data_IF_135715507534
#
_entry.id   IF_135715507534
#
_cell.length_a   1.000
_cell.length_b   1.000
_cell.length_c   1.000
_cell.angle_alpha   90.00
_cell.angle_beta   90.00
_cell.angle_gamma   90.00
#
_symmetry.space_group_name_H-M   'P 1'
#
loop_
_entity.id
_entity.type
_entity.pdbx_description
1 polymer ?
#
# COMPACT_ATOMS: atom_id res chain seq x y z
N UNK A 1 -10.10 12.24 10.75
CA UNK A 1 -8.93 11.72 9.61
C UNK A 1 -9.42 10.37 8.94
N UNK A 2 -9.54 9.82 8.07
CA UNK A 2 -9.47 8.01 8.24
C UNK A 2 -8.22 7.22 8.16
N UNK A 3 -8.37 6.39 8.68
CA UNK A 3 -7.34 5.56 9.19
C UNK A 3 -5.89 5.62 8.04
N UNK A 4 -6.53 5.11 6.81
CA UNK A 4 -5.22 5.45 6.03
C UNK A 4 -4.57 6.41 5.98
N UNK A 5 -5.62 8.04 6.12
CA UNK A 5 -5.00 8.91 5.93
C UNK A 5 -4.32 9.63 6.86
N UNK A 6 -4.38 9.35 7.84
CA UNK A 6 -3.54 9.20 8.77
C UNK A 6 -1.91 8.84 8.88
N UNK A 7 -1.83 6.90 8.11
CA UNK A 7 -1.11 6.36 8.22
C UNK A 7 -0.48 7.30 6.80
N UNK A 8 -1.09 7.45 5.80
CA UNK A 8 -0.46 8.27 4.31
C UNK A 8 0.41 9.58 5.09
N UNK A 9 0.01 10.49 5.83
CA UNK A 9 0.16 11.45 6.08
C UNK A 9 1.82 11.30 7.13
N UNK A 10 1.67 9.98 7.71
CA UNK A 10 3.00 9.70 8.67
C UNK A 10 4.01 9.74 7.32
N UNK A 11 3.82 8.75 6.19
CA UNK A 11 4.85 7.96 5.42
C UNK A 11 4.95 9.31 4.51
N UNK A 12 4.18 10.11 3.91
CA UNK A 12 4.12 11.47 3.62
C UNK A 12 5.15 12.13 4.22
N UNK A 13 5.45 12.26 5.51
CA UNK A 13 6.53 13.19 5.95
C UNK A 13 8.12 12.97 6.28
N UNK A 14 8.15 11.88 5.80
CA UNK A 14 9.09 11.06 5.97
C UNK A 14 9.49 10.21 7.07
N UNK A 15 8.52 9.91 7.71
CA UNK A 15 8.25 8.87 8.51
C UNK A 15 8.05 7.33 8.29
N UNK A 16 8.98 6.51 8.41
CA UNK A 16 8.57 5.19 8.30
C UNK A 16 7.71 4.43 9.53
N UNK A 17 6.09 4.25 9.49
CA UNK A 17 5.41 3.54 10.46
C UNK A 17 5.72 1.83 9.67
N UNK A 18 5.75 1.11 10.67
CA UNK A 18 5.66 -0.31 10.32
C UNK A 18 5.39 -1.29 11.44
N UNK A 19 4.89 -2.47 11.10
CA UNK A 19 4.83 -3.80 11.73
C UNK A 19 6.06 -4.33 12.17
N UNK A 20 6.42 -4.29 13.70
CA UNK A 20 8.24 -4.53 13.83
C UNK A 20 7.71 -6.57 14.05
N UNK A 21 9.11 -7.04 13.10
CA UNK A 21 8.82 -8.09 12.98
C UNK A 21 9.13 -9.14 14.37
N UNK A 22 9.93 -8.78 15.29
CA UNK A 22 10.11 -9.17 16.52
C UNK A 22 9.15 -9.42 17.39
N UNK A 23 7.59 -8.72 17.36
CA UNK A 23 6.74 -8.42 18.47
C UNK A 23 5.36 -8.37 18.03
N UNK A 24 5.34 -8.10 16.65
CA UNK A 24 4.23 -7.72 16.08
C UNK A 24 3.57 -6.27 16.56
N UNK A 25 4.50 -5.24 16.76
CA UNK A 25 4.37 -4.02 17.45
C UNK A 25 4.23 -3.01 16.57
N UNK A 26 3.40 -1.72 15.99
CA UNK A 26 3.31 -0.99 15.65
C UNK A 26 4.90 -0.23 16.15
N UNK A 27 5.57 0.05 15.04
CA UNK A 27 7.13 0.75 15.60
C UNK A 27 6.83 2.02 14.26
N UNK A 28 7.75 3.43 14.71
CA UNK A 28 7.45 4.23 13.88
C UNK A 28 9.62 4.76 13.59
N UNK A 29 9.64 4.69 12.65
CA UNK A 29 11.22 5.24 12.03
C UNK A 29 11.18 7.18 12.05
N UNK A 30 12.18 7.74 12.10
CA UNK A 30 12.11 9.02 11.91
C UNK A 30 10.65 10.00 12.54
N UNK A 31 9.94 9.62 13.95
CA UNK A 31 9.01 10.45 14.24
C UNK A 31 8.97 12.08 14.36
N UNK A 32 10.23 12.46 14.42
CA UNK A 32 10.56 13.54 14.48
C UNK A 32 10.18 14.56 13.56
N UNK A 33 9.88 14.01 12.10
CA UNK A 33 9.22 14.08 11.04
C UNK A 33 7.63 14.54 10.77
N UNK A 34 7.05 13.86 12.09
CA UNK A 34 5.48 13.72 12.05
C UNK A 34 5.10 15.23 12.26
N UNK A 35 4.49 15.69 11.96
CA UNK A 35 3.54 17.31 12.61
C UNK A 35 2.72 16.71 13.26
N UNK A 36 2.87 17.25 14.28
CA UNK A 36 2.07 17.30 15.65
C UNK A 36 0.77 16.98 15.86
N UNK A 37 0.01 17.14 14.73
CA UNK A 37 -1.76 17.58 14.67
C UNK A 37 -2.01 15.84 14.07
N UNK A 38 -0.85 15.47 12.81
CA UNK A 38 -1.46 13.80 12.77
C UNK A 38 -0.97 13.19 13.81
N UNK A 39 0.50 13.51 14.39
CA UNK A 39 0.49 12.39 15.57
C UNK A 39 -0.69 12.08 16.74
N UNK A 40 -1.28 13.20 16.78
CA UNK A 40 -2.27 13.72 17.64
C UNK A 40 -3.43 12.58 17.48
N UNK A 41 -3.85 12.56 15.84
CA UNK A 41 -4.39 11.57 15.39
C UNK A 41 -4.21 10.16 14.99
N UNK A 42 -2.81 10.07 15.25
CA UNK A 42 -2.33 8.53 14.76
C UNK A 42 -2.49 8.15 16.84
N UNK A 43 -2.61 8.72 18.02
CA UNK A 43 -2.62 8.17 19.24
C UNK A 43 -4.00 8.31 19.31
N UNK A 44 -4.85 9.05 18.92
CA UNK A 44 -6.18 8.94 19.15
C UNK A 44 -6.70 8.04 18.40
N UNK A 45 -6.01 7.37 17.22
CA UNK A 45 -6.80 6.32 16.48
C UNK A 45 -6.53 4.87 16.24
N UNK A 46 -5.14 4.87 17.56
CA UNK A 46 -4.16 4.02 17.62
C UNK A 46 -4.95 2.47 17.34
N UNK A 47 -5.90 2.27 17.93
CA UNK A 47 -6.97 0.93 18.16
C UNK A 47 -6.90 0.46 16.13
N UNK A 48 -7.38 1.14 16.19
CA UNK A 48 -7.80 1.03 14.19
C UNK A 48 -6.52 1.48 13.24
N UNK A 49 -5.39 2.05 13.48
CA UNK A 49 -4.18 1.73 12.99
C UNK A 49 -3.72 0.27 13.09
N UNK A 50 -3.17 0.23 14.43
CA UNK A 50 -2.99 -1.37 15.18
C UNK A 50 -3.81 -2.49 14.02
N UNK A 51 -4.82 -2.94 14.23
CA UNK A 51 -5.92 -3.30 13.45
C UNK A 51 -5.82 -3.15 11.93
N UNK A 52 -5.60 -2.14 11.53
CA UNK A 52 -5.35 -2.11 10.18
C UNK A 52 -3.77 -2.79 9.61
N UNK A 53 -2.71 -2.52 10.76
CA UNK A 53 -1.28 -3.16 10.41
C UNK A 53 -1.21 -4.37 10.77
N UNK A 54 -2.01 -4.89 11.24
CA UNK A 54 -2.38 -6.53 12.13
C UNK A 54 -3.17 -7.36 11.03
N UNK A 55 -3.95 -6.81 10.47
CA UNK A 55 -4.80 -7.03 8.98
C UNK A 55 -3.29 -7.51 7.75
N UNK A 56 -2.08 -6.85 7.42
CA UNK A 56 -1.39 -7.18 7.03
C UNK A 56 -0.52 -8.14 7.28
N UNK A 57 -0.18 -8.98 8.05
CA UNK A 57 0.55 -9.92 8.91
C UNK A 57 0.95 -10.75 8.13
N UNK A 58 -0.14 -11.26 7.74
CA UNK A 58 -0.30 -12.84 6.84
C UNK A 58 -0.61 -12.53 5.48
N UNK A 59 -0.58 -11.31 5.25
CA UNK A 59 -1.09 -10.74 3.69
C UNK A 59 0.24 -11.33 2.59
N UNK A 60 -0.84 -11.94 1.67
CA UNK A 60 0.14 -12.81 0.08
C UNK A 60 0.89 -11.64 -0.28
N UNK A 61 2.44 -12.55 -0.84
CA UNK A 61 3.24 -11.80 -1.63
C UNK A 61 2.59 -10.79 -2.92
N UNK A 62 1.24 -11.33 -3.26
CA UNK A 62 0.61 -10.80 -4.43
C UNK A 62 0.03 -9.39 -3.71
N UNK A 63 -0.69 -9.59 -2.39
CA UNK A 63 -1.07 -8.10 -1.46
C UNK A 63 -0.18 -7.27 -1.46
N UNK A 64 0.68 -7.80 -1.06
CA UNK A 64 1.97 -6.81 -0.49
C UNK A 64 2.18 -5.79 -1.57
N UNK A 65 2.13 -6.85 -2.85
CA UNK A 65 2.82 -5.90 -4.43
C UNK A 65 1.74 -5.21 -4.45
N UNK A 66 0.59 -5.52 -4.55
CA UNK A 66 -0.09 -4.26 -5.20
C UNK A 66 -0.48 -3.15 -4.16
N UNK A 67 -0.15 -3.93 -3.20
CA UNK A 67 -0.20 -2.07 -1.82
C UNK A 67 0.72 -1.54 -2.07
N UNK A 68 2.01 -1.88 -2.80
CA UNK A 68 3.39 -0.92 -2.65
C UNK A 68 3.15 -0.33 -3.82
N UNK A 69 2.72 -1.01 -5.10
CA UNK A 69 1.75 -0.22 -6.03
C UNK A 69 1.37 0.86 -6.03
N UNK A 70 0.18 0.51 -5.88
CA UNK A 70 -0.79 1.55 -5.07
C UNK A 70 -0.30 2.69 -4.31
N UNK A 71 0.97 2.32 -3.35
CA UNK A 71 1.27 3.61 -2.62
C UNK A 71 2.09 4.46 -3.37
N UNK A 72 3.00 3.76 -4.26
CA UNK A 72 3.70 4.79 -5.46
C UNK A 72 3.57 5.88 -5.92
N UNK A 73 1.97 5.15 -6.43
CA UNK A 73 1.27 6.11 -7.13
C UNK A 73 0.56 6.87 -6.29
N UNK A 74 0.14 6.78 -4.77
CA UNK A 74 -0.44 7.77 -4.37
C UNK A 74 0.14 8.51 -3.60
N UNK A 75 1.61 8.88 -3.96
CA UNK A 75 2.82 9.44 -3.64
C UNK A 75 2.47 9.29 -1.91
N UNK A 76 2.39 8.03 -1.92
CA UNK A 76 2.44 7.82 -0.43
C UNK A 76 3.87 7.27 0.17
N UNK A 77 4.14 6.52 -0.37
CA UNK A 77 5.48 5.58 -0.37
C UNK A 77 6.19 5.35 -1.38
N UNK A 78 7.15 5.55 -1.60
CA UNK A 78 8.45 5.83 -2.84
C UNK A 78 9.43 4.86 -2.87
N UNK A 79 9.18 3.65 -4.30
CA UNK A 79 10.12 2.83 -4.24
C UNK A 79 10.45 2.78 -5.34
N UNK A 80 11.81 2.83 -6.19
CA UNK A 80 12.63 3.10 -7.04
C UNK A 80 12.59 2.54 -7.92
N UNK A 81 12.89 0.70 -7.65
CA UNK A 81 12.52 -0.38 -8.38
C UNK A 81 11.38 -0.70 -8.90
N UNK A 82 10.34 -0.86 -7.97
CA UNK A 82 9.34 -0.84 -8.07
C UNK A 82 8.57 0.29 -9.88
N UNK A 83 9.26 1.77 -9.19
CA UNK A 83 8.79 2.52 -10.59
C UNK A 83 9.71 2.12 -11.69
N UNK A 84 10.75 1.58 -11.68
CA UNK A 84 11.39 1.42 -12.66
C UNK A 84 11.07 -0.05 -13.45
N UNK A 85 10.19 -1.13 -12.60
CA UNK A 85 9.66 -1.46 -13.36
C UNK A 85 8.38 -1.35 -14.26
N UNK A 86 7.56 -0.54 -13.59
CA UNK A 86 6.47 0.01 -14.19
C UNK A 86 6.76 0.72 -15.39
N UNK A 87 8.12 1.89 -15.68
CA UNK A 87 8.07 2.50 -16.75
C UNK A 87 8.94 1.09 -17.81
N UNK A 88 9.61 0.29 -17.25
CA UNK A 88 9.86 -0.70 -18.49
C UNK A 88 8.71 -1.80 -18.97
N UNK A 89 7.70 -1.96 -18.13
CA UNK A 89 6.70 -2.36 -18.32
C UNK A 89 5.51 -1.78 -18.96
N UNK A 90 4.53 -1.15 -19.83
CA UNK A 90 3.87 -0.46 -19.54
C UNK A 90 2.46 -1.52 -20.13
N UNK A 91 2.48 -2.99 -20.11
CA UNK A 91 1.00 -3.82 -19.81
C UNK A 91 0.90 -3.81 -17.88
N UNK A 92 1.87 -4.07 -17.45
CA UNK A 92 1.90 -4.65 -16.06
C UNK A 92 1.52 -3.10 -15.31
N UNK A 93 1.26 -1.84 -16.05
CA UNK A 93 1.08 -0.68 -15.34
C UNK A 93 -0.57 -0.18 -15.73
N UNK A 94 -0.55 -0.69 -17.36
CA UNK A 94 -1.63 -0.49 -17.48
C UNK A 94 -2.65 -1.62 -16.92
N UNK A 95 -2.12 -2.87 -16.71
CA UNK A 95 -3.10 -3.86 -16.21
C UNK A 95 -3.20 -3.30 -14.08
N UNK A 96 -2.53 -2.76 -13.53
CA UNK A 96 -2.07 -2.02 -12.85
C UNK A 96 -4.11 -0.64 -12.39
N UNK A 97 -4.09 -0.36 -13.89
CA UNK A 97 -4.69 1.40 -13.92
C UNK A 97 -6.07 -0.17 -14.24
N UNK A 98 -6.62 -0.57 -14.86
CA UNK A 98 -7.64 -1.74 -14.94
C UNK A 98 -8.22 -1.80 -13.67
N UNK A 99 -7.08 -2.64 -12.82
CA UNK A 99 -7.48 -2.74 -11.91
C UNK A 99 -7.70 -1.74 -10.89
N UNK A 100 -7.27 -0.87 -10.67
CA UNK A 100 -7.95 0.31 -10.50
C UNK A 100 -9.67 0.95 -10.36
N UNK A 101 -9.89 0.67 -11.87
CA UNK A 101 -11.02 0.86 -12.40
C UNK A 101 -12.59 -0.37 -11.87
N UNK A 102 -11.68 -1.33 -11.81
CA UNK A 102 -12.48 -2.25 -11.20
C UNK A 102 -12.98 -1.98 -9.77
N UNK A 103 -12.00 -2.05 -9.14
CA UNK A 103 -12.30 -1.57 -7.95
C UNK A 103 -13.49 -0.53 -7.78
N UNK A 104 -13.46 0.88 -9.01
CA UNK A 104 -14.19 1.68 -9.05
C UNK A 104 -15.20 1.15 -8.95
N UNK A 105 -15.78 0.13 -10.14
CA UNK A 105 -16.92 -0.44 -10.23
C UNK A 105 -17.54 -1.14 -9.23
N UNK A 106 -16.74 -1.27 -8.02
CA UNK A 106 -17.12 -1.89 -6.82
C UNK A 106 -17.43 -1.10 -5.75
N UNK A 107 -17.79 0.51 -6.43
CA UNK A 107 -17.96 1.18 -5.41
C UNK A 107 -16.40 1.76 -4.40
N UNK A 108 -15.53 1.58 -4.81
CA UNK A 108 -14.27 2.28 -4.09
C UNK A 108 -14.12 3.66 -4.89
N UNK A 109 -14.50 4.80 -3.93
CA UNK A 109 -14.21 5.82 -4.48
C UNK A 109 -13.22 7.10 -4.08
N UNK A 110 -12.45 6.78 -3.13
CA UNK A 110 -11.88 7.16 -2.03
C UNK A 110 -10.89 6.90 -1.83
N UNK A 111 -9.48 7.25 -1.87
CA UNK A 111 -7.84 6.34 -2.32
C UNK A 111 -7.61 6.15 -0.63
N UNK A 112 -8.45 6.98 0.19
CA UNK A 112 -8.29 6.46 1.56
C UNK A 112 -8.98 5.23 2.46
N UNK A 113 -10.18 5.14 1.85
CA UNK A 113 -11.00 4.16 1.62
C UNK A 113 -9.74 2.42 1.62
N UNK A 114 -10.18 1.56 2.46
CA UNK A 114 -9.64 0.31 2.47
C UNK A 114 -9.93 -0.31 0.90
N UNK A 115 -9.23 -0.31 0.18
CA UNK A 115 -8.90 -1.15 -1.63
C UNK A 115 -9.57 -2.30 -1.81
N UNK A 116 -9.42 -2.97 -0.34
CA UNK A 116 -9.64 -4.73 0.24
C UNK A 116 -10.82 -5.14 0.39
N UNK A 117 -11.57 -4.10 0.70
CA UNK A 117 -12.65 -3.84 1.12
C UNK A 117 -13.56 -4.24 -0.54
N UNK A 118 -12.98 -3.65 -1.51
CA UNK A 118 -13.73 -3.57 -3.07
C UNK A 118 -13.15 -5.03 -3.76
N UNK A 119 -12.43 -5.00 -3.35
CA UNK A 119 -11.74 -6.35 -4.29
C UNK A 119 -13.12 -7.47 -4.44
N UNK A 120 -12.94 -8.26 -5.76
CA UNK A 120 -13.90 -9.96 -5.81
C UNK A 120 -12.49 -10.57 -6.56
N UNK A 121 -13.68 -11.76 -7.18
CA UNK A 121 -12.70 -12.36 -7.93
C UNK A 121 -11.84 -12.21 -9.42
N UNK A 122 -12.71 -11.09 -9.85
CA UNK A 122 -11.95 -10.44 -10.84
C UNK A 122 -10.51 -9.30 -10.48
N UNK A 123 -10.98 -8.67 -9.54
CA UNK A 123 -9.63 -7.96 -8.97
C UNK A 123 -8.53 -8.96 -8.42
N UNK A 124 -8.41 -9.55 -7.76
CA UNK A 124 -8.24 -10.69 -7.35
C UNK A 124 -7.14 -11.36 -8.42
N UNK A 125 -7.50 -12.04 -9.40
CA UNK A 125 -7.03 -12.38 -10.87
C UNK A 125 -6.03 -11.48 -11.28
N UNK A 126 -6.62 -10.26 -11.60
CA UNK A 126 -5.74 -9.25 -12.08
C UNK A 126 -4.49 -9.03 -10.99
N UNK A 127 -4.48 -9.29 -9.47
CA UNK A 127 -3.57 -8.55 -9.02
C UNK A 127 -2.86 -9.58 -8.95
N UNK A 128 -3.16 -11.39 -8.94
CA UNK A 128 -1.97 -11.99 -9.10
C UNK A 128 -1.48 -11.84 -10.41
N UNK A 129 -1.76 -11.57 -11.78
CA UNK A 129 -1.05 -11.73 -13.06
C UNK A 129 -0.27 -10.66 -12.62
N UNK A 130 -0.59 -9.34 -12.16
CA UNK A 130 0.29 -8.16 -12.11
C UNK A 130 1.78 -8.80 -11.15
N UNK A 131 1.46 -9.21 -10.19
CA UNK A 131 2.67 -10.27 -9.07
C UNK A 131 3.43 -11.29 -10.18
N UNK A 132 2.93 -11.84 -10.78
CA UNK A 132 3.91 -13.09 -11.76
C UNK A 132 4.63 -12.33 -12.55
N UNK A 133 4.35 -10.68 -13.73
CA UNK A 133 5.07 -9.80 -14.05
C UNK A 133 6.18 -9.40 -13.52
N UNK A 134 5.88 -8.84 -12.20
CA UNK A 134 6.93 -8.68 -11.17
C UNK A 134 7.65 -9.38 -11.02
N UNK A 135 7.98 -10.86 -10.66
CA UNK A 135 8.56 -11.40 -10.20
C UNK A 135 9.18 -11.98 -11.48
N UNK A 136 8.83 -12.03 -12.83
CA UNK A 136 9.56 -11.88 -13.81
C UNK A 136 10.33 -11.34 -14.14
N UNK A 137 9.98 -10.23 -13.79
CA UNK A 137 11.08 -8.55 -14.01
C UNK A 137 12.36 -8.98 -13.17
N UNK A 138 11.73 -9.02 -11.79
CA UNK A 138 13.00 -9.48 -10.79
C UNK A 138 13.87 -10.08 -10.74
N UNK A 139 13.74 -11.21 -11.84
CA UNK A 139 14.36 -12.42 -12.40
C UNK A 139 15.55 -12.28 -13.15
N UNK A 140 14.74 -11.09 -13.97
CA UNK A 140 15.66 -10.58 -15.34
C UNK A 140 16.84 -9.92 -14.95
N UNK A 141 16.91 -9.92 -13.74
CA UNK A 141 18.35 -9.20 -13.16
C UNK A 141 18.81 -7.67 -13.54
N UNK A 142 17.91 -6.52 -14.70
CA UNK A 142 18.10 -5.54 -15.27
C UNK A 142 19.01 -4.80 -14.70
#
# INVERSE_FOLDING_TARGET
MKVLEIISAIWKSGADMYLDSIDNRIGIKRQELIPVKVMQAAEHNFNEIDAWFQSWKDASAEKVTIRKIFYEFCGWQHNKKLNDWLLADADSLQMFYDWTIVLAKNGWDDVYSDFREYENDESNAMVRKIYERAVLYARKGV
#
